data_IF_663248083715
#
_entry.id   IF_663248083715
#
_cell.length_a   1.000
_cell.length_b   1.000
_cell.length_c   1.000
_cell.angle_alpha   90.00
_cell.angle_beta   90.00
_cell.angle_gamma   90.00
#
_symmetry.space_group_name_H-M   'P 1'
#
loop_
_entity.id
_entity.type
_entity.pdbx_description
1 polymer ?
#
# COMPACT_ATOMS: atom_id res chain seq x y z
N UNK A 1 -12.32 -25.43 2.46
CA UNK A 1 -12.98 -24.31 1.28
C UNK A 1 -11.40 -23.48 1.25
N UNK A 2 -10.79 -23.46 0.04
CA UNK A 2 -10.06 -22.77 -0.06
C UNK A 2 -10.30 -21.18 -0.63
N UNK A 3 -9.99 -20.51 0.42
CA UNK A 3 -9.98 -18.87 0.15
C UNK A 3 -9.16 -18.59 -1.11
N UNK A 4 -9.57 -18.25 -2.25
CA UNK A 4 -9.01 -17.88 -3.62
C UNK A 4 -8.28 -16.77 -2.27
N UNK A 5 -7.53 -16.50 -2.18
CA UNK A 5 -6.60 -15.32 -1.41
C UNK A 5 -6.23 -14.38 -3.33
N UNK A 6 -6.93 -13.15 -3.07
CA UNK A 6 -6.67 -12.52 -4.14
C UNK A 6 -5.16 -11.98 -3.93
N UNK A 7 -4.52 -12.42 -5.32
CA UNK A 7 -2.79 -12.35 -5.35
C UNK A 7 -3.16 -10.82 -5.58
N UNK A 8 -2.59 -10.43 -4.23
CA UNK A 8 -1.97 -8.85 -4.28
C UNK A 8 -0.48 -8.96 -4.73
N UNK A 9 -0.24 -7.63 -5.69
CA UNK A 9 0.66 -7.76 -6.70
C UNK A 9 1.50 -6.23 -6.29
N UNK A 10 2.31 -6.15 -5.80
CA UNK A 10 3.33 -4.89 -5.88
C UNK A 10 3.85 -4.32 -6.91
N UNK A 11 2.96 -3.40 -7.13
CA UNK A 11 3.15 -2.42 -8.01
C UNK A 11 4.32 -1.27 -8.08
N UNK A 12 4.78 -0.82 -7.08
CA UNK A 12 5.76 0.13 -6.67
C UNK A 12 6.08 0.21 -5.08
N UNK A 13 7.53 0.59 -4.52
CA UNK A 13 7.67 0.68 -3.06
C UNK A 13 8.45 2.55 -3.00
N UNK A 14 7.57 2.57 -1.66
CA UNK A 14 7.84 4.09 -1.82
C UNK A 14 8.27 4.00 -0.30
N UNK A 15 9.34 5.77 -0.15
CA UNK A 15 9.87 5.62 1.32
C UNK A 15 9.46 6.49 1.88
N UNK A 16 8.50 6.17 2.73
CA UNK A 16 7.26 7.28 3.73
C UNK A 16 8.10 6.99 5.36
N UNK A 17 8.33 8.29 5.89
CA UNK A 17 8.74 9.00 6.64
C UNK A 17 9.68 7.63 7.44
N UNK A 18 10.70 7.74 6.29
CA UNK A 18 12.09 6.85 6.63
C UNK A 18 11.72 5.07 6.23
N UNK A 19 10.78 4.94 6.37
CA UNK A 19 10.14 3.35 6.36
C UNK A 19 9.59 3.00 4.76
N UNK A 20 10.13 1.79 4.26
CA UNK A 20 9.85 1.11 2.91
C UNK A 20 8.27 1.12 3.45
N UNK A 21 7.39 1.42 2.23
CA UNK A 21 5.92 1.48 1.76
C UNK A 21 6.04 0.11 0.54
N UNK A 22 5.13 -0.92 0.69
CA UNK A 22 4.85 -1.75 -0.32
C UNK A 22 3.84 -1.01 -0.92
N UNK A 23 3.38 -0.95 -2.27
CA UNK A 23 2.18 -0.23 -2.77
C UNK A 23 2.11 -1.56 -3.36
N UNK A 24 0.81 -2.44 -2.76
CA UNK A 24 0.03 -3.29 -3.85
C UNK A 24 -1.04 -3.52 -4.02
N UNK A 25 -1.43 -4.02 -5.27
CA UNK A 25 -2.76 -3.86 -5.90
C UNK A 25 -3.29 -5.28 -6.02
N UNK A 26 -4.34 -5.35 -6.55
CA UNK A 26 -5.34 -6.50 -7.26
C UNK A 26 -5.82 -6.53 -8.47
N UNK A 27 -6.40 -7.84 -9.08
CA UNK A 27 -6.67 -7.50 -9.89
C UNK A 27 -7.93 -6.81 -10.26
N UNK A 28 -8.41 -6.41 -9.21
CA UNK A 28 -10.27 -5.53 -8.78
C UNK A 28 -9.27 -3.77 -8.58
N UNK A 29 -8.35 -3.74 -8.50
CA UNK A 29 -7.65 -2.37 -8.43
C UNK A 29 -8.07 -1.67 -7.08
N UNK A 30 -8.13 -2.99 -6.01
CA UNK A 30 -7.97 -2.56 -4.71
C UNK A 30 -6.57 -2.55 -4.17
N UNK A 31 -6.23 -1.28 -3.81
CA UNK A 31 -4.86 -1.14 -3.30
C UNK A 31 -4.74 -1.14 -1.73
N UNK A 32 -3.66 -1.76 -1.27
CA UNK A 32 -3.06 -1.74 -0.21
C UNK A 32 -1.78 -1.58 -0.22
N UNK A 33 -1.56 -0.82 1.30
CA UNK A 33 -0.34 -0.25 1.93
C UNK A 33 0.70 -1.62 2.66
N UNK A 34 1.46 -1.70 2.74
CA UNK A 34 2.42 -2.95 3.29
C UNK A 34 3.62 -1.82 3.95
N UNK A 35 4.06 -1.83 5.37
CA UNK A 35 4.78 -1.41 6.14
C UNK A 35 5.89 -2.64 6.83
N UNK A 36 7.19 -2.57 6.41
CA UNK A 36 7.94 -3.50 7.48
C UNK A 36 7.08 -5.18 7.58
N UNK A 37 6.19 -5.40 6.18
CA UNK A 37 5.66 -7.03 5.90
C UNK A 37 4.54 -6.83 6.90
N UNK A 38 3.79 -6.19 7.51
CA UNK A 38 2.75 -5.80 7.94
C UNK A 38 1.79 -4.58 7.01
N UNK A 39 0.95 -5.17 6.91
CA UNK A 39 -0.73 -4.32 6.10
C UNK A 39 -1.34 -3.40 6.95
N UNK A 40 -0.88 -2.27 6.37
CA UNK A 40 -1.35 -0.66 7.15
C UNK A 40 -3.29 -0.97 7.01
N UNK A 41 -3.50 -1.15 8.42
CA UNK A 41 -4.71 -0.90 8.15
C UNK A 41 -5.73 0.40 9.29
N UNK A 42 -4.55 0.84 9.47
CA UNK A 42 -4.91 2.20 10.09
C UNK A 42 -5.11 3.81 9.25
N UNK A 43 -6.39 4.00 8.88
CA UNK A 43 -6.85 4.88 7.69
C UNK A 43 -6.08 6.20 8.07
N UNK A 44 -5.37 6.49 9.15
CA UNK A 44 -4.84 7.78 9.32
C UNK A 44 -3.56 7.99 8.43
N UNK A 45 -2.59 6.24 8.90
CA UNK A 45 -1.67 6.26 7.84
C UNK A 45 -1.81 6.40 6.57
N UNK A 46 -2.82 5.26 5.87
CA UNK A 46 -3.37 5.63 4.76
C UNK A 46 -3.35 6.92 4.32
N UNK A 47 -4.16 7.81 4.78
CA UNK A 47 -4.52 9.18 4.49
C UNK A 47 -3.04 9.99 3.95
N UNK A 48 -2.14 10.26 4.99
CA UNK A 48 -0.73 10.59 5.09
C UNK A 48 -0.11 9.84 4.11
N UNK A 49 -0.10 8.53 3.66
CA UNK A 49 0.35 8.08 2.85
C UNK A 49 0.18 8.37 0.96
N UNK A 50 -1.46 8.50 0.90
CA UNK A 50 -1.58 8.92 -0.18
C UNK A 50 -1.08 10.33 -0.51
N UNK A 51 -1.38 11.53 0.42
CA UNK A 51 -1.42 13.06 0.31
C UNK A 51 0.41 13.10 0.09
N UNK A 52 1.36 12.15 0.74
CA UNK A 52 2.61 11.88 0.28
C UNK A 52 2.99 12.12 -1.01
N UNK A 53 2.50 11.15 -1.75
CA UNK A 53 2.30 10.29 -3.35
C UNK A 53 1.43 11.53 -4.25
N UNK A 54 0.33 12.56 -3.93
CA UNK A 54 -0.33 12.96 -4.50
C UNK A 54 1.02 14.39 -4.25
N UNK A 55 1.51 14.82 -3.36
CA UNK A 55 2.57 15.88 -3.29
C UNK A 55 3.82 15.54 -3.95
N UNK A 56 4.38 14.46 -4.03
CA UNK A 56 5.31 13.95 -5.19
C UNK A 56 5.20 13.87 -6.57
N UNK A 57 4.03 13.92 -6.42
CA UNK A 57 3.90 13.58 -8.38
C UNK A 57 3.31 15.13 -8.74
N UNK A 58 3.38 16.13 -8.01
CA UNK A 58 3.08 17.93 -8.40
C UNK A 58 4.90 18.24 -8.67
#
# INVERSE_FOLDING_TARGET
MKKKQEQYRTIGMITFEGRPVEMQTTKKGELRFVVNKKEVTDTKQIDRILAYLKHANE
#
